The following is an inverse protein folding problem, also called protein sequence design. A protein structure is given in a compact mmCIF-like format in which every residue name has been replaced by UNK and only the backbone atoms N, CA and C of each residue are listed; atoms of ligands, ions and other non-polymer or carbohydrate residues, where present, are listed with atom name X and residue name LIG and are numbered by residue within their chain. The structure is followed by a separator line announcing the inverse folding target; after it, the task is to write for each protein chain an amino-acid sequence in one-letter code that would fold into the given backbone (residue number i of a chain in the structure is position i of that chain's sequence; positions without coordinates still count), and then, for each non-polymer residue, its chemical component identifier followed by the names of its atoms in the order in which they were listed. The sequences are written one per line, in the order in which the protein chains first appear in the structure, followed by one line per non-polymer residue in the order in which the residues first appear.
data_IF_377141449873
#
_entry.id   IF_377141449873
#
_cell.length_a   1.000
_cell.length_b   1.000
_cell.length_c   1.000
_cell.angle_alpha   90.00
_cell.angle_beta   90.00
_cell.angle_gamma   90.00
#
_symmetry.space_group_name_H-M   'P 1'
#
loop_
_entity.id
_entity.type
_entity.pdbx_description
1 polymer ?
#
# COMPACT_ATOMS: atom_id res chain seq x y z
N UNK A 1 -52.12 -41.95 26.75
CA UNK A 1 -51.68 -40.81 27.42
C UNK A 1 -49.71 -40.57 27.46
N UNK A 2 -48.89 -41.76 27.97
CA UNK A 2 -47.89 -42.15 27.75
C UNK A 2 -46.79 -41.94 26.88
N UNK A 3 -47.68 -42.52 25.24
CA UNK A 3 -47.22 -41.69 24.01
C UNK A 3 -46.87 -40.46 23.59
N UNK A 4 -48.16 -39.36 24.25
CA UNK A 4 -47.92 -38.30 23.52
C UNK A 4 -47.23 -37.72 24.51
N UNK A 5 -46.58 -37.98 25.63
CA UNK A 5 -45.78 -37.05 26.47
C UNK A 5 -44.30 -37.42 26.20
N UNK A 6 -44.01 -38.34 25.81
CA UNK A 6 -42.75 -38.54 25.31
C UNK A 6 -42.51 -37.49 23.64
N UNK A 7 -43.43 -37.80 22.57
CA UNK A 7 -43.08 -37.01 21.59
C UNK A 7 -43.26 -35.20 21.82
N UNK A 8 -43.68 -35.03 23.33
CA UNK A 8 -43.70 -33.64 23.10
C UNK A 8 -42.09 -33.92 24.41
N UNK A 9 -41.53 -34.51 24.74
CA UNK A 9 -40.36 -34.38 25.37
C UNK A 9 -39.39 -34.68 24.26
N UNK A 10 -39.30 -35.36 23.09
CA UNK A 10 -38.60 -35.49 22.11
C UNK A 10 -38.47 -34.29 21.48
N UNK A 11 -39.78 -33.38 21.00
CA UNK A 11 -39.87 -32.25 20.69
C UNK A 11 -39.39 -30.70 20.98
N UNK A 12 -39.13 -31.37 22.15
CA UNK A 12 -38.70 -30.03 23.34
C UNK A 12 -36.80 -30.15 23.65
N UNK A 13 -36.49 -31.14 22.97
CA UNK A 13 -35.03 -31.55 23.17
C UNK A 13 -34.68 -31.43 21.85
N UNK A 14 -35.29 -31.26 20.55
CA UNK A 14 -34.95 -30.96 19.23
C UNK A 14 -34.87 -29.13 18.67
N UNK A 15 -35.20 -27.90 19.90
CA UNK A 15 -35.20 -26.62 19.96
C UNK A 15 -33.84 -26.72 21.18
N UNK A 16 -32.84 -27.30 20.98
CA UNK A 16 -32.07 -26.74 21.68
C UNK A 16 -31.17 -25.41 20.15
N UNK A 17 -31.09 -24.16 21.06
CA UNK A 17 -30.97 -22.67 20.53
C UNK A 17 -29.91 -22.90 19.73
N UNK A 18 -29.65 -23.18 18.39
CA UNK A 18 -28.24 -23.13 17.69
C UNK A 18 -27.79 -20.97 18.28
N UNK A 19 -27.33 -21.05 19.37
CA UNK A 19 -27.05 -20.06 19.55
C UNK A 19 -25.72 -19.98 19.16
N UNK A 20 -25.77 -19.21 18.02
CA UNK A 20 -24.78 -19.19 17.36
C UNK A 20 -23.93 -18.32 18.49
N UNK A 21 -22.62 -19.47 18.71
CA UNK A 21 -21.58 -18.33 19.68
C UNK A 21 -20.50 -17.69 18.31
N UNK A 22 -21.05 -16.34 18.46
CA UNK A 22 -20.17 -15.67 17.72
C UNK A 22 -18.87 -15.66 18.80
N UNK A 23 -18.27 -16.76 17.92
CA UNK A 23 -16.64 -17.02 18.62
C UNK A 23 -15.88 -15.83 18.36
N UNK A 24 -16.03 -14.83 19.49
CA UNK A 24 -15.16 -13.56 19.96
C UNK A 24 -13.82 -14.31 19.75
N UNK A 25 -12.68 -13.91 18.87
CA UNK A 25 -11.44 -14.89 18.88
C UNK A 25 -10.75 -14.34 20.08
N UNK A 26 -10.56 -15.19 21.28
CA UNK A 26 -9.66 -14.74 22.29
C UNK A 26 -8.14 -14.17 21.79
N UNK A 27 -7.97 -13.25 23.03
CA UNK A 27 -6.64 -12.83 22.59
C UNK A 27 -5.65 -13.96 22.44
N UNK A 28 -4.20 -13.79 21.18
CA UNK A 28 -3.61 -14.63 21.60
C UNK A 28 -1.95 -14.76 22.06
N UNK A 29 -1.79 -15.60 22.82
CA UNK A 29 0.03 -14.97 23.54
C UNK A 29 0.55 -15.97 22.54
N UNK A 30 1.95 -14.82 21.71
CA UNK A 30 2.88 -14.89 20.96
C UNK A 30 3.87 -15.08 21.80
N UNK A 31 5.63 -15.22 21.00
CA UNK A 31 6.36 -15.32 21.50
C UNK A 31 7.42 -15.17 20.87
N UNK A 32 8.34 -13.83 20.71
CA UNK A 32 9.53 -13.72 19.88
C UNK A 32 10.64 -14.03 20.08
N UNK A 33 11.36 -13.76 19.60
CA UNK A 33 12.77 -13.74 19.67
C UNK A 33 13.88 -13.18 18.59
N UNK A 34 14.41 -11.92 19.26
CA UNK A 34 15.61 -11.28 18.30
C UNK A 34 16.79 -11.26 18.96
N UNK A 35 17.97 -11.60 17.87
CA UNK A 35 19.49 -11.44 17.98
C UNK A 35 20.04 -10.70 17.38
N UNK A 36 20.79 -10.19 17.93
CA UNK A 36 22.27 -8.87 17.71
C UNK A 36 23.90 -9.26 17.90
N UNK A 37 24.45 -9.04 17.37
CA UNK A 37 25.92 -9.38 17.70
C UNK A 37 26.04 -8.36 17.67
N UNK A 38 27.25 -7.62 19.02
CA UNK A 38 28.37 -7.03 19.15
C UNK A 38 29.19 -7.01 18.41
N UNK A 39 29.38 -5.74 17.48
CA UNK A 39 30.85 -5.50 16.75
C UNK A 39 31.46 -4.53 17.66
N UNK A 40 33.03 -4.46 17.25
CA UNK A 40 33.86 -3.88 17.96
C UNK A 40 33.96 -2.52 18.69
N UNK A 41 33.13 -1.81 17.21
CA UNK A 41 32.50 -0.09 17.81
C UNK A 41 31.68 0.02 18.40
N UNK A 42 30.41 -1.17 18.76
CA UNK A 42 28.87 -1.27 18.94
C UNK A 42 28.87 -0.69 20.27
N UNK A 43 28.25 0.05 21.01
CA UNK A 43 27.46 0.47 22.03
C UNK A 43 26.27 -0.69 22.45
N UNK A 44 26.63 -1.58 23.67
CA UNK A 44 25.36 -2.50 24.71
C UNK A 44 23.81 -1.94 23.85
N UNK A 45 23.53 -1.01 24.03
CA UNK A 45 22.59 -0.38 24.13
C UNK A 45 22.03 -0.21 23.17
N UNK A 46 22.98 -0.01 22.00
CA UNK A 46 21.96 -0.03 20.35
C UNK A 46 21.82 -1.78 19.67
N UNK A 47 22.80 -2.26 20.52
CA UNK A 47 22.94 -3.70 19.60
C UNK A 47 21.50 -4.42 20.03
N UNK A 48 21.33 -3.97 22.14
CA UNK A 48 19.95 -4.36 22.16
C UNK A 48 19.17 -3.77 21.75
N UNK A 49 19.00 -2.79 21.03
CA UNK A 49 18.20 -2.17 20.20
C UNK A 49 17.83 -2.60 19.10
N UNK A 50 19.18 -3.26 18.22
CA UNK A 50 18.85 -3.99 16.93
C UNK A 50 18.09 -5.45 17.21
N UNK A 51 18.07 -6.25 18.62
CA UNK A 51 17.51 -7.71 19.34
C UNK A 51 16.60 -7.48 18.89
N UNK A 52 16.01 -5.93 20.04
CA UNK A 52 14.56 -5.94 20.40
C UNK A 52 13.77 -5.65 18.84
N UNK A 53 14.34 -5.01 17.96
CA UNK A 53 13.86 -4.44 16.53
C UNK A 53 13.25 -5.85 15.64
N UNK A 54 14.30 -7.15 15.61
CA UNK A 54 14.84 -8.60 15.17
C UNK A 54 12.99 -8.96 15.83
N UNK A 55 12.98 -8.76 17.47
CA UNK A 55 12.51 -9.23 18.24
C UNK A 55 11.03 -9.24 17.76
N UNK A 56 10.68 -7.64 17.43
CA UNK A 56 9.29 -7.14 17.07
C UNK A 56 8.97 -7.83 15.83
N UNK A 57 9.70 -7.32 14.68
CA UNK A 57 9.37 -7.82 13.19
C UNK A 57 9.32 -9.49 13.21
N UNK A 58 9.64 -10.34 14.17
CA UNK A 58 9.61 -11.77 13.98
C UNK A 58 8.22 -12.14 14.78
N UNK A 59 7.70 -11.30 15.57
CA UNK A 59 6.34 -10.90 16.81
C UNK A 59 5.09 -10.39 15.50
N UNK A 60 5.42 -9.90 14.75
CA UNK A 60 4.49 -8.80 13.43
C UNK A 60 4.45 -9.48 12.82
N UNK A 61 5.40 -10.71 12.34
CA UNK A 61 5.16 -11.63 11.26
C UNK A 61 4.43 -12.98 11.87
N UNK A 62 5.03 -13.25 13.17
CA UNK A 62 3.48 -14.44 13.79
C UNK A 62 2.13 -13.93 13.66
N UNK A 63 1.98 -12.47 14.16
CA UNK A 63 0.95 -12.02 14.31
C UNK A 63 0.34 -11.69 13.25
N UNK A 64 0.54 -11.28 12.36
CA UNK A 64 0.16 -11.21 10.65
C UNK A 64 -0.29 -12.79 10.17
N UNK A 65 -0.21 -14.11 10.72
CA UNK A 65 -0.58 -15.25 10.50
C UNK A 65 -2.12 -14.91 11.24
N UNK A 66 -2.23 -14.74 12.09
CA UNK A 66 -3.51 -14.54 12.87
C UNK A 66 -4.53 -13.81 12.06
N UNK A 67 -3.70 -12.02 11.72
CA UNK A 67 -4.65 -11.60 10.86
C UNK A 67 -5.31 -12.19 9.91
N UNK A 68 -4.20 -12.61 9.17
CA UNK A 68 -4.50 -13.54 7.60
C UNK A 68 -6.00 -14.27 7.89
N UNK A 69 -5.44 -15.26 8.74
CA UNK A 69 -6.91 -16.26 8.99
C UNK A 69 -8.36 -15.65 9.79
N UNK A 70 -7.98 -14.78 10.10
CA UNK A 70 -9.19 -14.04 11.08
C UNK A 70 -9.83 -13.26 10.00
N UNK A 71 -9.05 -12.82 8.62
CA UNK A 71 -9.85 -12.27 7.90
C UNK A 71 -10.40 -12.97 6.39
N UNK A 72 -9.72 -14.13 6.13
CA UNK A 72 -10.06 -15.08 5.51
C UNK A 72 -11.64 -15.65 5.88
N UNK A 73 -11.84 -15.67 7.22
CA UNK A 73 -13.12 -16.82 8.30
C UNK A 73 -14.51 -15.49 7.70
N UNK A 74 -13.86 -13.70 7.70
CA UNK A 74 -14.88 -12.68 6.92
C UNK A 74 -14.65 -12.60 5.61
N UNK A 75 -14.48 -13.63 4.67
CA UNK A 75 -14.34 -13.34 3.40
C UNK A 75 -13.34 -11.98 3.12
N UNK A 76 -12.67 -11.45 3.52
CA UNK A 76 -11.87 -10.58 3.26
C UNK A 76 -10.31 -10.56 2.86
N UNK A 77 -10.19 -10.45 2.10
CA UNK A 77 -8.60 -10.22 1.15
C UNK A 77 -8.12 -9.18 1.76
N UNK A 78 -6.43 -9.22 2.36
CA UNK A 78 -5.25 -8.73 2.72
C UNK A 78 -4.64 -8.50 1.30
N UNK A 79 -3.84 -7.27 1.27
CA UNK A 79 -2.15 -7.84 1.15
C UNK A 79 -1.27 -8.01 1.74
N UNK A 80 0.01 -8.18 1.32
CA UNK A 80 1.02 -8.68 2.57
C UNK A 80 1.22 -7.51 3.49
N UNK A 81 1.03 -6.57 2.87
CA UNK A 81 1.55 -4.96 3.57
C UNK A 81 0.62 -4.66 4.37
N UNK A 82 -1.26 -4.82 3.91
CA UNK A 82 -1.59 -4.64 4.69
C UNK A 82 -1.75 -5.50 6.12
N UNK A 83 -1.89 -6.52 6.00
CA UNK A 83 -1.42 -7.87 7.22
C UNK A 83 -0.59 -7.08 7.62
N UNK A 84 0.56 -6.81 7.74
CA UNK A 84 1.90 -6.75 8.71
C UNK A 84 1.35 -5.03 9.43
N UNK A 85 1.08 -4.68 8.45
CA UNK A 85 0.52 -2.73 8.68
C UNK A 85 -0.45 -3.49 10.44
N UNK A 86 -1.46 -3.90 10.21
CA UNK A 86 -2.70 -4.35 10.87
C UNK A 86 -1.94 -5.40 12.00
N UNK A 87 -1.24 -6.30 11.84
CA UNK A 87 -0.34 -7.21 12.60
C UNK A 87 0.20 -6.31 14.20
N UNK A 88 1.15 -5.49 13.04
CA UNK A 88 1.85 -4.18 14.40
C UNK A 88 1.09 -3.42 15.09
N UNK A 89 -0.05 -2.72 14.79
CA UNK A 89 -1.16 -2.27 15.05
C UNK A 89 -1.90 -2.70 16.26
N UNK A 90 -2.03 -3.98 16.88
CA UNK A 90 -3.02 -5.21 17.48
C UNK A 90 -1.87 -6.25 18.21
N UNK A 91 -0.99 -5.38 18.14
CA UNK A 91 0.19 -6.37 18.57
C UNK A 91 0.52 -6.07 20.06
N UNK A 92 0.54 -6.11 21.16
CA UNK A 92 0.62 -5.46 22.31
C UNK A 92 2.42 -5.93 23.24
N UNK A 93 3.02 -5.75 23.63
CA UNK A 93 4.09 -6.27 23.78
C UNK A 93 3.49 -6.02 25.95
N UNK A 94 3.64 -7.57 25.84
CA UNK A 94 3.16 -7.86 27.61
C UNK A 94 4.64 -7.67 28.32
N UNK A 95 5.70 -8.52 27.51
CA UNK A 95 6.72 -8.62 28.25
C UNK A 95 8.23 -8.49 27.62
N UNK A 96 9.62 -8.09 28.17
CA UNK A 96 10.24 -7.60 27.48
C UNK A 96 11.36 -8.51 28.43
N UNK A 97 12.48 -9.46 27.68
CA UNK A 97 13.31 -10.22 28.66
C UNK A 97 14.72 -9.50 27.52
N UNK A 98 15.87 -8.77 27.78
CA UNK A 98 17.16 -8.97 27.35
C UNK A 98 18.27 -9.18 27.71
N UNK A 99 18.98 -10.38 27.65
CA UNK A 99 19.79 -11.13 28.21
C UNK A 99 21.10 -11.23 26.75
N UNK A 100 22.15 -10.71 27.83
CA UNK A 100 23.44 -10.58 27.54
C UNK A 100 23.85 -11.99 27.34
N UNK A 101 24.62 -12.52 26.31
CA UNK A 101 25.30 -13.76 25.66
C UNK A 101 26.38 -13.25 25.35
N UNK A 102 27.19 -14.43 25.59
CA UNK A 102 28.58 -14.32 24.79
C UNK A 102 28.55 -16.52 24.30
N UNK A 103 28.84 -15.56 23.02
CA UNK A 103 28.90 -17.59 22.24
C UNK A 103 30.18 -17.57 21.23
N UNK A 104 30.76 -18.63 21.55
CA UNK A 104 31.99 -18.73 20.90
C UNK A 104 33.00 -17.38 21.02
N UNK A 105 32.83 -17.31 22.00
CA UNK A 105 33.81 -15.43 22.15
C UNK A 105 33.24 -14.40 21.86
N UNK A 106 32.12 -14.06 21.44
CA UNK A 106 31.24 -13.03 20.67
C UNK A 106 30.48 -12.59 21.65
N UNK A 107 30.19 -11.58 21.83
CA UNK A 107 28.97 -10.86 22.55
C UNK A 107 27.95 -10.67 21.53
N UNK A 108 26.48 -11.19 22.90
CA UNK A 108 25.22 -10.77 21.34
C UNK A 108 24.12 -10.35 22.62
N UNK A 109 23.20 -9.78 22.21
CA UNK A 109 22.01 -9.62 22.69
C UNK A 109 21.17 -10.66 22.54
N UNK A 110 20.20 -11.44 23.19
CA UNK A 110 18.82 -12.01 23.05
C UNK A 110 17.94 -11.16 23.22
N UNK A 111 16.95 -10.90 22.57
CA UNK A 111 15.31 -10.26 22.91
C UNK A 111 14.40 -10.85 23.09
N UNK A 112 13.66 -11.69 23.94
CA UNK A 112 12.50 -12.33 23.95
C UNK A 112 11.14 -11.30 24.40
N UNK A 113 10.39 -11.16 23.51
CA UNK A 113 9.23 -10.56 23.67
C UNK A 113 7.71 -11.44 23.67
N UNK A 114 7.27 -11.41 25.08
CA UNK A 114 5.99 -11.90 25.44
C UNK A 114 4.88 -11.29 24.51
N UNK A 115 3.86 -11.30 23.76
CA UNK A 115 2.68 -10.31 23.33
C UNK A 115 1.88 -10.63 23.06
N UNK A 116 0.73 -9.98 23.47
CA UNK A 116 -0.65 -10.14 22.80
C UNK A 116 -1.35 -9.61 21.95
N UNK A 117 -1.27 -10.70 20.80
CA UNK A 117 -2.41 -10.11 19.61
C UNK A 117 -4.21 -10.59 19.86
N UNK A 118 -4.36 -9.55 19.66
CA UNK A 118 -6.02 -9.69 19.58
C UNK A 118 -7.18 -9.25 18.24
N UNK A 119 -7.18 -10.30 17.84
CA UNK A 119 -7.84 -9.76 16.56
C UNK A 119 -9.40 -9.20 16.66
N UNK A 120 -9.89 -9.09 17.71
CA UNK A 120 -11.18 -8.49 17.85
C UNK A 120 -10.82 -6.55 17.42
N UNK A 121 -9.73 -6.39 17.64
CA UNK A 121 -9.43 -4.76 16.89
C UNK A 121 -9.68 -4.54 15.89
N UNK A 122 -9.52 -5.81 14.88
CA UNK A 122 -9.47 -5.49 13.65
C UNK A 122 -10.63 -5.07 13.11
N UNK A 123 -11.06 -3.92 12.92
CA UNK A 123 -12.72 -3.64 12.42
C UNK A 123 -12.54 -3.42 10.78
N UNK A 124 -12.99 -4.98 10.11
CA UNK A 124 -13.36 -5.80 8.84
C UNK A 124 -14.16 -4.25 7.83
N UNK A 125 -15.18 -3.73 8.29
CA UNK A 125 -15.50 -3.02 7.96
C UNK A 125 -15.10 -1.48 7.28
N UNK A 126 -14.39 -0.92 8.81
CA UNK A 126 -13.35 0.35 8.09
C UNK A 126 -12.40 -0.36 7.51
N UNK A 127 -12.05 -1.31 7.64
CA UNK A 127 -10.66 -1.65 6.13
C UNK A 127 -11.15 -1.91 4.62
N UNK A 128 -12.51 -1.95 4.76
CA UNK A 128 -13.46 -2.56 3.50
C UNK A 128 -14.14 -0.46 2.89
N UNK A 129 -14.20 -0.01 3.65
CA UNK A 129 -14.62 1.54 3.60
C UNK A 129 -13.12 1.97 3.13
N UNK A 130 -12.04 2.08 3.36
CA UNK A 130 -11.23 2.95 3.13
C UNK A 130 -10.21 2.11 1.82
N UNK A 131 -10.58 0.88 1.44
CA UNK A 131 -10.11 -0.18 0.39
C UNK A 131 -11.35 0.45 -0.45
N UNK A 132 -12.15 0.75 -0.67
CA UNK A 132 -12.64 1.39 -1.70
C UNK A 132 -12.81 2.62 -1.85
N UNK A 133 -12.33 3.47 -0.72
CA UNK A 133 -11.76 4.85 -0.86
C UNK A 133 -10.76 4.92 -1.68
N UNK A 134 -10.12 4.50 -1.45
CA UNK A 134 -8.31 4.30 -2.00
C UNK A 134 -9.01 3.78 -3.58
N UNK A 135 -9.47 2.95 -3.47
CA UNK A 135 -9.92 2.50 -4.93
C UNK A 135 -10.75 3.50 -6.42
N UNK A 136 -11.44 4.51 -5.57
CA UNK A 136 -12.24 5.80 -5.94
C UNK A 136 -11.19 6.53 -5.95
N UNK A 137 -10.39 7.40 -5.33
CA UNK A 137 -9.21 8.14 -5.72
C UNK A 137 -8.27 7.35 -6.70
N UNK A 138 -7.82 6.51 -6.71
CA UNK A 138 -7.17 5.96 -7.69
C UNK A 138 -7.87 6.36 -9.07
N UNK A 139 -8.49 5.47 -9.16
CA UNK A 139 -9.52 5.96 -10.85
C UNK A 139 -9.60 7.39 -11.40
N UNK A 140 -10.23 7.97 -9.85
CA UNK A 140 -10.52 9.51 -10.18
C UNK A 140 -8.91 10.47 -10.50
N UNK A 141 -7.89 9.75 -10.29
CA UNK A 141 -6.18 10.09 -9.98
C UNK A 141 -5.84 9.81 -11.76
N UNK A 142 -6.44 8.75 -12.29
CA UNK A 142 -5.73 8.00 -13.25
C UNK A 142 -6.62 8.80 -14.64
N UNK A 143 -7.93 8.87 -14.31
CA UNK A 143 -8.42 10.15 -15.37
C UNK A 143 -8.07 11.41 -15.46
N UNK A 144 -7.74 11.86 -14.12
CA UNK A 144 -7.25 13.46 -14.28
C UNK A 144 -5.71 13.26 -15.11
N UNK A 145 -4.82 12.10 -14.99
CA UNK A 145 -3.35 11.85 -15.76
C UNK A 145 -4.19 11.95 -17.13
N UNK A 146 -4.83 11.11 -17.35
CA UNK A 146 -5.39 11.22 -18.68
C UNK A 146 -5.61 12.45 -19.11
N UNK A 147 -6.96 12.89 -18.67
CA UNK A 147 -7.07 14.22 -18.90
C UNK A 147 -6.04 15.17 -19.54
N UNK A 148 -5.05 15.48 -18.62
CA UNK A 148 -3.73 15.98 -18.33
C UNK A 148 -2.58 15.92 -19.35
N UNK A 149 -2.62 14.90 -19.86
CA UNK A 149 -1.90 14.34 -20.65
C UNK A 149 -2.72 14.93 -22.47
N UNK A 150 -3.87 14.42 -22.55
CA UNK A 150 -4.35 14.84 -23.69
C UNK A 150 -4.60 16.33 -23.65
N UNK A 151 -4.55 17.11 -22.48
CA UNK A 151 -4.28 18.58 -22.74
C UNK A 151 -2.76 18.88 -23.42
N UNK A 152 -1.91 18.23 -22.74
CA UNK A 152 -0.29 18.64 -23.17
C UNK A 152 -0.12 18.13 -24.61
N UNK A 153 -0.65 17.03 -24.39
CA UNK A 153 -0.70 16.81 -26.53
C UNK A 153 -1.13 17.48 -27.32
N UNK A 154 -2.75 18.08 -27.13
CA UNK A 154 -3.02 19.22 -27.87
C UNK A 154 -2.20 20.47 -28.08
N UNK A 155 -1.76 21.12 -27.09
CA UNK A 155 -0.65 22.36 -26.87
C UNK A 155 0.26 21.93 -27.46
N UNK A 156 1.14 21.10 -27.84
CA UNK A 156 2.28 20.41 -28.59
C UNK A 156 1.45 20.60 -30.22
N UNK A 157 0.64 19.93 -30.13
CA UNK A 157 0.01 20.24 -31.91
C UNK A 157 -0.20 21.77 -32.27
N UNK A 158 -0.68 22.23 -31.24
CA UNK A 158 -0.85 23.83 -31.36
C UNK A 158 0.07 25.04 -31.68
N UNK A 159 0.79 24.32 -30.99
CA UNK A 159 2.56 25.03 -31.03
C UNK A 159 2.96 24.43 -32.42
N UNK A 160 3.17 23.27 -32.58
CA UNK A 160 3.93 22.96 -33.93
C UNK A 160 3.12 23.72 -35.33
N UNK A 161 1.38 23.65 -35.16
CA UNK A 161 0.86 24.24 -35.91
C UNK A 161 1.17 25.45 -36.42
N UNK A 162 1.39 26.51 -35.09
CA UNK A 162 1.58 27.68 -34.89
C UNK A 162 3.12 28.23 -35.65
N UNK A 163 3.92 27.19 -35.75
CA UNK A 163 5.16 27.24 -35.87
C UNK A 163 5.37 27.14 -37.27
N UNK A 164 4.50 25.99 -38.18
CA UNK A 164 4.38 25.52 -39.33
C UNK A 164 3.97 26.80 -40.51
N UNK A 165 2.72 27.33 -39.62
CA UNK A 165 2.47 28.44 -40.08
C UNK A 165 3.16 29.67 -40.09
N UNK A 166 4.29 29.72 -38.79
CA UNK A 166 5.20 31.18 -38.91
C UNK A 166 6.29 30.95 -40.02
N UNK A 167 6.29 29.57 -40.43
CA UNK A 167 7.82 29.32 -41.43
C UNK A 167 7.34 29.48 -43.35
N UNK A 168 5.75 28.98 -43.24
CA UNK A 168 5.17 29.12 -44.50
C UNK A 168 5.04 30.64 -44.80
N UNK A 169 4.44 31.47 -43.74
CA UNK A 169 4.56 33.33 -43.93
C UNK A 169 5.84 33.86 -44.23
N UNK A 170 7.16 33.55 -43.79
CA UNK A 170 8.19 33.52 -43.77
C UNK A 170 8.77 33.40 -45.01
N UNK A 171 8.68 32.17 -45.82
CA UNK A 171 8.84 31.49 -46.88
C UNK A 171 7.61 32.76 -48.41
N UNK A 172 6.88 32.49 -47.50
CA UNK A 172 5.71 34.01 -48.92
C UNK A 172 6.75 35.28 -48.83
N UNK A 173 6.91 35.81 -47.86
CA UNK A 173 7.68 37.22 -47.80
C UNK A 173 8.55 37.34 -48.43
N UNK A 174 9.99 36.20 -48.04
CA UNK A 174 10.71 36.15 -48.95
C UNK A 174 10.88 35.90 -50.62
N UNK A 175 9.56 35.07 -50.61
CA UNK A 175 9.06 34.94 -52.29
C UNK A 175 8.82 36.34 -53.21
N UNK A 176 8.19 37.06 -51.74
CA UNK A 176 7.63 38.17 -52.04
C UNK A 176 8.76 39.29 -52.88
N UNK A 177 9.99 39.49 -51.56
CA UNK A 177 11.18 40.57 -51.75
C UNK A 177 12.14 39.63 -52.53
N UNK A 178 12.04 38.57 -53.03
CA UNK A 178 12.96 37.92 -54.21
C UNK A 178 12.36 39.13 -55.76
N UNK A 179 10.93 38.54 -56.18
CA UNK A 179 10.20 38.69 -57.25
C UNK A 179 10.38 40.38 -57.47
N UNK A 180 10.16 41.47 -56.32
CA UNK A 180 10.49 42.48 -55.77
C UNK A 180 11.91 42.48 -56.71
N UNK A 181 12.47 42.70 -56.36
CA UNK A 181 14.11 42.47 -56.14
C UNK A 181 14.64 42.22 -57.72
N UNK A 182 14.36 41.23 -58.19
CA UNK A 182 14.15 41.05 -59.87
C UNK A 182 13.36 42.01 -60.40
N UNK A 183 12.20 42.51 -60.15
CA UNK A 183 11.56 43.68 -60.85
C UNK A 183 11.95 44.61 -61.04
N UNK A 184 12.93 45.40 -59.94
CA UNK A 184 13.63 46.36 -59.67
C UNK A 184 15.12 46.26 -60.75
N UNK A 185 15.14 45.17 -60.65
CA UNK A 185 16.93 44.79 -61.37
C UNK A 185 16.50 45.22 -63.04
N UNK A 186 15.04 44.28 -63.38
CA UNK A 186 14.91 44.66 -64.60
C UNK A 186 14.71 45.57 -65.00
N UNK A 187 13.79 46.36 -64.50
CA UNK A 187 13.51 48.11 -64.47
C UNK A 187 14.94 48.92 -64.77
N UNK A 188 16.03 48.65 -63.87
CA UNK A 188 16.93 49.41 -64.31
C UNK A 188 17.99 49.13 -65.12
N UNK A 189 17.82 47.53 -65.47
CA UNK A 189 18.74 47.19 -66.73
C UNK A 189 17.99 47.31 -67.92
N UNK A 190 17.04 48.52 -68.04
CA UNK A 190 16.07 48.84 -69.20
C UNK A 190 15.46 47.85 -69.91
N UNK A 191 15.23 47.19 -69.66
CA UNK A 191 14.89 45.88 -70.35
C UNK A 191 12.70 44.95 -69.92
N UNK A 192 12.83 46.27 -69.02
CA UNK A 192 11.07 46.17 -68.65
C UNK A 192 10.64 47.28 -69.94
N UNK A 193 9.47 46.86 -70.57
CA UNK A 193 8.81 47.84 -71.35
C UNK A 193 7.44 47.70 -71.00
#
# INVERSE_FOLDING_TARGET
MRIQLYAVLLAALLVLPLFGQTATAAPQIITAEGVAIMGESDMPKDVRAAARREAMRAATEQAGVYVESYTETQDFTLTKDEVRMIAGSILHVIKEEAIPEVIEGTWQYRVRLTCEVDTSEVDIAALAEKKAEIARLQKERDTLEAQNNALRIRDEQRKRAAEAARGTRLEDTLSYTAIFDETLRLIRSGQAK
#
